data_IF_552648895735
#
_entry.id   IF_552648895735
#
_cell.length_a   1.000
_cell.length_b   1.000
_cell.length_c   1.000
_cell.angle_alpha   90.00
_cell.angle_beta   90.00
_cell.angle_gamma   90.00
#
_symmetry.space_group_name_H-M   'P 1'
#
loop_
_entity.id
_entity.type
_entity.pdbx_description
1 polymer ?
#
# COMPACT_ATOMS: atom_id res chain seq x y z
N UNK A 1 -18.15 -22.78 -59.12
CA UNK A 1 -16.76 -22.59 -58.49
C UNK A 1 -16.58 -22.58 -56.78
N UNK A 2 -17.00 -23.51 -56.25
CA UNK A 2 -16.94 -23.73 -54.96
C UNK A 2 -15.71 -23.60 -54.57
N UNK A 3 -14.78 -23.05 -53.99
CA UNK A 3 -13.36 -23.29 -53.14
C UNK A 3 -13.95 -23.92 -51.92
N UNK A 4 -13.13 -24.56 -52.23
CA UNK A 4 -12.88 -25.77 -50.64
C UNK A 4 -11.67 -25.69 -49.99
N UNK A 5 -11.58 -24.66 -48.85
CA UNK A 5 -11.13 -24.41 -48.12
C UNK A 5 -10.22 -25.40 -47.44
N UNK A 6 -8.98 -26.41 -46.97
CA UNK A 6 -9.03 -27.28 -47.23
C UNK A 6 -8.87 -26.93 -45.21
N UNK A 7 -9.67 -27.85 -44.79
CA UNK A 7 -9.98 -28.14 -42.85
C UNK A 7 -9.12 -28.18 -42.15
N UNK A 8 -7.67 -28.61 -42.98
CA UNK A 8 -6.07 -28.37 -42.19
C UNK A 8 -5.98 -26.73 -41.29
N UNK A 9 -6.47 -25.99 -42.71
CA UNK A 9 -6.12 -24.23 -41.93
C UNK A 9 -6.89 -23.93 -41.17
N UNK A 10 -8.14 -24.51 -40.95
CA UNK A 10 -8.94 -23.54 -40.34
C UNK A 10 -8.47 -24.13 -38.79
N UNK A 11 -8.40 -25.62 -38.54
CA UNK A 11 -7.29 -26.23 -37.30
C UNK A 11 -6.32 -25.04 -36.97
N UNK A 12 -5.65 -24.73 -37.70
CA UNK A 12 -4.39 -24.27 -37.60
C UNK A 12 -4.63 -22.64 -37.18
N UNK A 13 -5.40 -21.56 -37.83
CA UNK A 13 -5.94 -20.72 -37.21
C UNK A 13 -6.56 -20.68 -36.10
N UNK A 14 -7.38 -21.53 -35.66
CA UNK A 14 -7.87 -21.67 -34.36
C UNK A 14 -6.77 -21.61 -33.21
N UNK A 15 -6.03 -22.57 -33.40
CA UNK A 15 -4.97 -23.09 -32.48
C UNK A 15 -4.42 -21.83 -31.97
N UNK A 16 -3.42 -21.28 -33.28
CA UNK A 16 -2.84 -19.80 -33.08
C UNK A 16 -3.47 -18.59 -32.39
N UNK A 17 -5.30 -18.59 -32.62
CA UNK A 17 -5.85 -17.25 -31.78
C UNK A 17 -6.49 -17.69 -30.97
N UNK A 18 -6.17 -19.16 -30.05
CA UNK A 18 -6.34 -19.52 -28.93
C UNK A 18 -5.06 -19.77 -28.33
N UNK A 19 -3.88 -19.67 -28.06
CA UNK A 19 -2.60 -19.35 -27.84
C UNK A 19 -2.37 -18.03 -27.76
N UNK A 20 -2.68 -17.40 -28.48
CA UNK A 20 -2.40 -15.66 -28.54
C UNK A 20 -3.41 -15.07 -27.42
N UNK A 21 -4.95 -15.84 -26.79
CA UNK A 21 -5.37 -15.08 -25.96
C UNK A 21 -5.17 -15.67 -24.34
N UNK A 22 -3.84 -16.01 -24.24
CA UNK A 22 -3.36 -17.05 -23.10
C UNK A 22 -2.76 -16.03 -22.11
N UNK A 23 -1.86 -15.32 -23.09
CA UNK A 23 -0.97 -14.26 -22.56
C UNK A 23 -1.05 -12.60 -22.25
N UNK A 24 -1.99 -12.29 -21.90
CA UNK A 24 -1.86 -11.01 -21.12
C UNK A 24 -2.91 -11.31 -19.46
N UNK A 25 -2.23 -12.24 -18.51
CA UNK A 25 -2.09 -12.33 -17.25
C UNK A 25 -0.90 -11.65 -16.90
N UNK A 26 -0.57 -10.11 -17.24
CA UNK A 26 0.00 -9.06 -16.33
C UNK A 26 -0.28 -8.97 -15.00
N UNK A 27 0.43 -9.80 -14.01
CA UNK A 27 0.15 -9.53 -13.06
C UNK A 27 0.65 -8.65 -12.59
N UNK A 28 -0.43 -7.50 -12.51
CA UNK A 28 -0.28 -6.41 -12.36
C UNK A 28 0.12 -6.49 -10.16
N UNK A 29 1.47 -6.21 -10.50
CA UNK A 29 1.75 -6.34 -9.34
C UNK A 29 1.31 -4.91 -8.23
N UNK A 30 0.44 -5.16 -7.63
CA UNK A 30 -0.19 -3.99 -6.82
C UNK A 30 0.85 -2.95 -6.13
N UNK A 31 1.44 -2.26 -6.91
CA UNK A 31 2.71 -1.91 -5.94
C UNK A 31 1.63 -0.61 -5.04
N UNK A 32 2.34 -1.07 -3.81
CA UNK A 32 2.10 -0.04 -2.82
C UNK A 32 1.45 1.79 -3.14
N UNK A 33 0.15 1.86 -2.87
CA UNK A 33 -0.12 3.45 -3.31
C UNK A 33 0.43 4.65 -2.49
N UNK A 34 0.90 5.47 -3.27
CA UNK A 34 1.02 6.67 -2.42
C UNK A 34 0.09 7.31 -1.94
N UNK A 35 0.52 8.11 -0.90
CA UNK A 35 -0.13 8.97 -0.29
C UNK A 35 -0.44 10.27 -1.18
N UNK A 36 -1.90 10.39 -1.54
CA UNK A 36 -2.35 11.45 -2.19
C UNK A 36 -3.62 12.40 -1.16
N UNK A 37 -4.71 12.14 -0.51
CA UNK A 37 -5.82 12.99 -0.02
C UNK A 37 -5.98 11.51 1.38
N UNK A 38 -4.99 12.53 2.30
CA UNK A 38 -5.24 12.11 3.90
C UNK A 38 -6.47 12.05 4.23
N UNK A 39 -7.28 13.29 3.62
CA UNK A 39 -8.35 13.75 4.76
C UNK A 39 -9.03 12.78 4.09
N UNK A 40 -9.75 12.45 2.73
CA UNK A 40 -10.49 11.38 2.45
C UNK A 40 -10.52 9.55 2.84
N UNK A 41 -9.18 9.67 2.94
CA UNK A 41 -8.57 8.37 3.85
C UNK A 41 -9.28 8.11 4.97
N UNK A 42 -9.04 9.48 5.86
CA UNK A 42 -9.11 9.42 7.36
C UNK A 42 -10.63 9.12 7.90
N UNK A 43 -11.24 9.73 6.91
CA UNK A 43 -12.98 10.07 6.54
C UNK A 43 -13.11 8.21 6.57
N UNK A 44 -12.54 7.89 5.85
CA UNK A 44 -12.78 5.93 5.21
C UNK A 44 -12.01 5.36 7.01
N UNK A 45 -11.16 5.63 7.20
CA UNK A 45 -10.72 5.30 9.17
C UNK A 45 -11.82 5.23 9.55
N UNK A 46 -12.63 6.05 10.22
CA UNK A 46 -13.52 6.39 10.36
C UNK A 46 -14.75 5.72 10.58
N UNK A 47 -15.39 5.56 9.49
CA UNK A 47 -16.34 4.71 8.78
C UNK A 47 -16.05 3.27 9.03
N UNK A 48 -15.33 2.97 8.68
CA UNK A 48 -14.54 1.19 8.37
C UNK A 48 -14.10 0.80 10.23
N UNK A 49 -13.48 1.89 11.22
CA UNK A 49 -12.78 1.67 11.85
C UNK A 49 -11.93 1.27 12.06
N UNK A 50 -11.01 1.63 11.34
CA UNK A 50 -9.92 0.59 11.07
C UNK A 50 -8.74 1.91 11.13
N UNK A 51 -7.31 1.80 11.45
CA UNK A 51 -6.28 2.65 11.35
C UNK A 51 -5.98 3.16 9.73
N UNK A 52 -5.29 4.48 9.86
CA UNK A 52 -5.00 4.37 8.24
C UNK A 52 -3.26 4.38 9.08
N UNK A 53 -2.01 3.51 7.75
CA UNK A 53 -0.80 3.21 8.25
C UNK A 53 0.03 3.76 7.20
N UNK A 54 0.80 4.56 7.63
CA UNK A 54 1.74 5.26 6.70
C UNK A 54 2.93 4.69 6.67
N UNK A 55 3.29 4.28 5.72
CA UNK A 55 4.42 4.02 5.23
C UNK A 55 5.68 4.86 4.98
N UNK A 56 6.35 5.81 5.63
CA UNK A 56 7.59 6.46 5.21
C UNK A 56 9.08 5.78 4.79
N UNK A 57 9.45 6.46 3.34
CA UNK A 57 10.18 6.03 2.92
C UNK A 57 11.07 7.00 1.95
N UNK A 58 12.17 6.65 1.59
CA UNK A 58 13.03 7.72 0.80
C UNK A 58 13.36 6.99 -0.62
N UNK A 59 13.83 8.13 -1.43
CA UNK A 59 14.74 7.57 -2.92
C UNK A 59 15.79 6.79 -2.62
N UNK A 60 16.76 5.84 -3.10
CA UNK A 60 17.77 4.85 -2.28
C UNK A 60 16.91 4.40 -1.49
N UNK A 61 16.46 3.39 -1.09
CA UNK A 61 16.73 3.31 0.88
C UNK A 61 16.33 1.60 0.41
N UNK A 62 17.60 1.00 0.60
CA UNK A 62 17.26 -0.57 0.43
C UNK A 62 16.80 -1.50 1.43
N UNK A 63 16.29 -0.40 2.85
CA UNK A 63 15.38 -1.15 3.67
C UNK A 63 14.32 -0.48 3.23
N UNK A 64 14.06 0.65 2.99
CA UNK A 64 12.48 0.59 2.58
C UNK A 64 12.04 -0.19 1.25
N UNK A 65 13.21 -0.29 0.26
CA UNK A 65 12.42 -1.34 -0.65
C UNK A 65 12.08 -2.86 -0.06
N UNK A 66 13.14 -3.03 1.09
CA UNK A 66 12.95 -4.57 1.68
C UNK A 66 11.90 -4.45 2.28
N UNK A 67 11.23 -3.66 3.23
CA UNK A 67 10.35 -3.26 4.02
C UNK A 67 8.39 -3.77 2.88
N UNK A 68 8.98 -2.91 1.85
CA UNK A 68 7.89 -2.80 0.93
C UNK A 68 7.44 -4.19 0.29
N UNK A 69 8.53 -4.61 -0.43
CA UNK A 69 8.55 -6.34 -0.88
C UNK A 69 7.97 -7.24 -0.19
N UNK A 70 8.44 -7.20 1.05
CA UNK A 70 8.38 -8.57 1.58
C UNK A 70 7.39 -8.38 2.91
N UNK A 71 6.93 -7.18 3.10
CA UNK A 71 5.66 -6.94 3.81
C UNK A 71 4.73 -6.73 3.44
N UNK A 72 4.92 -5.49 3.28
CA UNK A 72 3.98 -4.15 2.86
C UNK A 72 2.98 -4.44 1.53
N UNK A 73 3.42 -4.64 0.40
CA UNK A 73 2.84 -5.27 -1.21
C UNK A 73 2.07 -6.21 -0.12
N UNK A 74 2.70 -7.60 0.71
CA UNK A 74 1.36 -8.37 0.78
C UNK A 74 0.11 -8.28 1.47
N UNK A 75 0.85 -6.96 2.73
CA UNK A 75 -0.70 -6.41 3.41
C UNK A 75 -1.89 -5.29 2.63
N UNK A 76 -1.27 -5.21 1.66
CA UNK A 76 -1.96 -3.76 0.28
C UNK A 76 -2.57 -4.80 -0.31
N UNK A 77 -2.63 -6.05 -0.61
CA UNK A 77 -3.67 -7.11 -1.87
C UNK A 77 -3.95 -7.91 -1.11
N UNK A 78 -4.10 -8.68 0.60
CA UNK A 78 -4.14 -9.77 1.17
C UNK A 78 -5.85 -9.14 1.65
N UNK A 79 -7.32 -9.71 1.54
CA UNK A 79 -8.28 -9.00 1.79
C UNK A 79 -8.44 -9.13 3.26
N UNK A 80 -7.57 -10.12 3.98
CA UNK A 80 -7.99 -9.73 5.26
C UNK A 80 -7.21 -8.34 5.94
N UNK A 81 -6.05 -8.30 5.48
CA UNK A 81 -5.50 -7.40 5.78
C UNK A 81 -6.21 -5.78 5.18
N UNK A 82 -6.53 -5.64 4.04
CA UNK A 82 -7.44 -4.58 3.37
C UNK A 82 -8.51 -3.80 4.13
N UNK A 83 -9.36 -5.07 5.13
CA UNK A 83 -10.57 -5.13 6.14
C UNK A 83 -9.77 -4.57 7.18
N UNK A 84 -8.01 -4.69 7.88
CA UNK A 84 -8.08 -4.42 8.93
C UNK A 84 -7.15 -2.67 9.10
N UNK A 85 -7.02 -2.15 7.57
CA UNK A 85 -6.28 -0.98 7.80
C UNK A 85 -5.96 -0.40 6.15
N UNK A 86 -5.73 0.95 6.42
CA UNK A 86 -5.64 1.95 5.33
C UNK A 86 -4.32 2.09 5.19
N UNK A 87 -3.39 1.72 4.03
CA UNK A 87 -2.26 1.66 4.13
C UNK A 87 -1.42 2.32 3.03
N UNK A 88 -0.92 3.46 3.41
CA UNK A 88 -0.03 4.60 1.93
C UNK A 88 1.48 4.58 1.96
N UNK A 89 1.78 5.17 1.27
CA UNK A 89 3.14 5.41 1.28
C UNK A 89 3.32 6.92 1.17
N UNK A 90 4.60 7.42 2.00
CA UNK A 90 4.83 8.65 1.88
C UNK A 90 6.37 9.03 1.73
N UNK A 91 6.75 9.50 1.03
CA UNK A 91 7.92 9.51 0.34
C UNK A 91 8.44 10.85 1.02
N UNK A 92 9.53 10.50 2.45
CA UNK A 92 10.46 11.69 2.51
C UNK A 92 11.23 12.66 1.50
N UNK A 93 11.19 13.85 1.50
CA UNK A 93 12.11 14.87 0.71
C UNK A 93 11.00 14.55 -0.93
N UNK A 94 10.18 14.42 -1.04
CA UNK A 94 9.39 14.54 -2.50
C UNK A 94 8.60 15.37 -2.52
N UNK A 95 8.42 16.22 -3.42
CA UNK A 95 7.91 17.32 -3.76
C UNK A 95 6.46 16.99 -4.36
N UNK A 96 5.83 15.51 -4.27
CA UNK A 96 4.56 15.32 -4.65
C UNK A 96 3.40 16.01 -4.03
N UNK A 97 2.67 15.87 -4.52
CA UNK A 97 1.58 16.90 -3.90
C UNK A 97 0.69 15.81 -2.69
N UNK A 98 0.10 16.43 -1.68
CA UNK A 98 -0.72 15.74 -0.81
C UNK A 98 -1.66 16.58 0.17
N UNK A 99 -2.89 16.04 0.01
CA UNK A 99 -3.66 16.58 0.88
C UNK A 99 -3.77 15.84 2.25
N UNK A 100 -2.91 16.38 3.26
CA UNK A 100 -3.16 15.99 4.65
C UNK A 100 -4.33 15.98 5.38
N UNK A 101 -4.33 15.52 6.22
CA UNK A 101 -5.64 15.39 7.41
C UNK A 101 -6.50 16.16 7.41
N UNK A 102 -5.98 17.94 7.95
CA UNK A 102 -6.59 18.76 7.98
C UNK A 102 -7.41 19.36 6.65
N UNK A 103 -7.02 19.35 5.27
CA UNK A 103 -7.36 19.69 3.85
C UNK A 103 -6.46 20.54 3.74
N UNK A 104 -5.32 20.87 4.15
CA UNK A 104 -4.20 21.50 3.84
C UNK A 104 -3.50 20.97 2.29
N UNK A 105 -3.43 21.36 1.66
CA UNK A 105 -2.78 21.13 -0.10
C UNK A 105 -1.14 21.40 0.21
N UNK A 106 -0.27 20.46 0.81
CA UNK A 106 1.49 20.10 0.98
C UNK A 106 1.82 19.45 -0.04
N UNK A 107 3.20 19.31 0.51
CA UNK A 107 3.67 18.22 0.02
C UNK A 107 4.24 16.81 0.70
N UNK A 108 4.72 15.68 0.05
CA UNK A 108 5.15 14.60 0.98
C UNK A 108 6.40 15.02 1.72
N UNK A 109 6.96 15.56 1.72
CA UNK A 109 8.56 16.60 2.12
C UNK A 109 8.01 17.31 3.18
N UNK A 110 6.98 18.39 3.08
CA UNK A 110 6.33 19.12 4.18
C UNK A 110 5.48 18.03 5.17
N UNK A 111 4.68 17.14 4.93
CA UNK A 111 4.17 16.17 5.48
C UNK A 111 4.87 15.60 6.40
N UNK A 112 6.30 15.40 5.68
CA UNK A 112 6.93 14.24 6.63
C UNK A 112 7.89 15.04 7.90
N UNK A 113 8.28 16.33 7.65
CA UNK A 113 8.35 17.06 8.44
C UNK A 113 8.03 17.64 9.57
N UNK A 114 6.42 17.73 9.31
CA UNK A 114 5.25 17.93 10.36
C UNK A 114 5.20 16.78 10.89
N UNK A 115 5.21 15.91 10.61
CA UNK A 115 5.57 14.36 11.39
C UNK A 115 6.52 13.88 12.23
N UNK A 116 7.20 14.99 12.09
CA UNK A 116 9.11 14.50 12.56
C UNK A 116 9.64 13.34 12.22
N UNK A 117 9.48 12.94 11.26
CA UNK A 117 10.37 12.03 10.68
C UNK A 117 11.35 12.11 10.28
N UNK A 118 12.46 11.34 10.98
CA UNK A 118 13.99 11.66 10.68
C UNK A 118 14.37 10.37 10.09
N UNK A 119 13.82 9.22 10.09
CA UNK A 119 14.68 8.26 9.47
C UNK A 119 13.58 7.13 8.99
N UNK A 120 14.39 6.49 8.07
CA UNK A 120 13.35 5.87 7.11
C UNK A 120 14.13 4.14 7.34
N UNK A 121 13.13 3.40 6.71
CA UNK A 121 12.00 3.20 6.97
C UNK A 121 11.33 3.15 8.20
N UNK A 122 9.76 3.96 8.36
CA UNK A 122 8.94 4.44 9.36
C UNK A 122 7.58 3.84 9.20
N UNK A 123 7.08 3.10 9.82
CA UNK A 123 5.58 2.94 9.92
C UNK A 123 5.14 3.71 11.08
N UNK A 124 3.98 4.52 10.49
CA UNK A 124 3.47 5.03 11.18
C UNK A 124 1.96 4.99 11.27
N UNK A 125 0.83 4.55 12.67
CA UNK A 125 0.04 4.16 12.82
C UNK A 125 -0.95 5.35 13.63
N UNK A 126 -1.91 5.26 12.82
CA UNK A 126 -2.82 7.12 12.95
C UNK A 126 -4.26 6.69 12.81
N UNK A 127 -5.32 7.06 13.57
CA UNK A 127 -6.51 7.19 13.27
C UNK A 127 -7.45 8.51 12.16
N UNK A 128 -8.66 8.92 12.20
CA UNK A 128 -8.89 9.29 10.51
C UNK A 128 -8.49 10.53 11.13
N UNK A 129 -8.18 11.49 12.09
CA UNK A 129 -7.71 12.68 11.97
C UNK A 129 -6.24 12.72 12.45
N UNK A 130 -5.54 12.01 11.89
CA UNK A 130 -4.18 11.60 12.05
C UNK A 130 -3.25 11.59 13.54
N UNK A 131 -4.01 11.33 14.49
CA UNK A 131 -3.48 10.86 16.00
C UNK A 131 -2.85 9.59 15.73
N UNK A 132 -1.94 9.42 16.45
CA UNK A 132 -1.10 8.41 16.78
C UNK A 132 -1.20 7.34 17.56
N UNK A 133 -1.95 5.90 17.16
CA UNK A 133 -2.51 5.22 17.63
C UNK A 133 -1.70 4.20 18.96
N UNK A 134 -0.36 3.85 18.31
CA UNK A 134 0.35 3.03 18.70
C UNK A 134 2.20 3.69 18.03
N UNK A 135 3.35 3.47 19.08
CA UNK A 135 4.34 3.38 18.80
C UNK A 135 4.68 3.57 17.42
N UNK A 136 5.64 4.15 16.88
CA UNK A 136 6.37 4.04 15.26
C UNK A 136 6.86 2.75 15.28
N UNK A 137 7.21 2.03 14.18
CA UNK A 137 8.44 1.04 14.12
C UNK A 137 8.62 2.02 12.64
N UNK A 138 10.18 2.18 13.89
CA UNK A 138 11.69 2.70 13.21
C UNK A 138 12.39 1.88 12.37
N UNK A 139 13.15 1.74 11.82
CA UNK A 139 14.11 1.42 10.78
C UNK A 139 14.17 -0.08 10.84
N UNK A 140 14.79 -1.21 10.28
CA UNK A 140 14.76 -2.95 10.52
C UNK A 140 15.71 -3.32 11.60
N UNK A 141 15.56 -3.33 12.84
CA UNK A 141 16.15 -4.32 13.79
C UNK A 141 16.45 -5.37 14.04
N UNK A 142 15.31 -5.78 13.74
CA UNK A 142 15.39 -7.64 13.20
C UNK A 142 14.52 -8.31 12.35
N UNK A 143 14.95 -8.26 10.93
CA UNK A 143 13.94 -8.73 10.26
C UNK A 143 12.85 -9.78 10.24
N UNK A 144 13.38 -11.32 10.99
CA UNK A 144 13.02 -12.14 11.46
C UNK A 144 11.74 -11.84 11.78
N UNK A 145 11.54 -10.92 12.96
CA UNK A 145 10.60 -10.61 14.09
C UNK A 145 9.76 -9.62 13.18
N UNK A 146 10.26 -8.81 12.01
CA UNK A 146 9.46 -7.57 11.47
C UNK A 146 7.93 -7.95 11.54
N UNK A 147 7.96 -9.02 10.71
CA UNK A 147 6.21 -8.94 10.10
C UNK A 147 5.59 -9.08 11.64
N UNK A 148 5.83 -9.96 12.59
CA UNK A 148 5.10 -10.05 13.74
C UNK A 148 5.14 -9.04 14.73
N UNK A 149 6.35 -7.99 14.73
CA UNK A 149 5.93 -6.49 15.15
C UNK A 149 4.91 -5.77 14.52
N UNK A 150 4.38 -5.42 13.23
CA UNK A 150 3.79 -5.31 11.97
C UNK A 150 2.57 -5.95 12.43
N UNK A 151 2.12 -6.91 12.64
CA UNK A 151 1.00 -7.31 12.96
C UNK A 151 0.29 -7.26 14.48
N UNK A 152 1.37 -7.18 15.35
CA UNK A 152 0.73 -6.55 16.68
C UNK A 152 0.77 -4.88 17.05
N UNK A 153 1.42 -4.13 15.92
CA UNK A 153 0.86 -3.03 16.10
C UNK A 153 -0.61 -2.51 15.56
N UNK A 154 -0.54 -3.48 14.20
CA UNK A 154 -1.62 -3.23 13.48
C UNK A 154 -3.07 -3.91 14.67
N UNK A 155 -3.12 -4.64 15.34
CA UNK A 155 -4.31 -5.36 16.28
C UNK A 155 -3.94 -4.36 17.50
N UNK A 156 -2.88 -3.66 17.79
CA UNK A 156 -2.83 -2.89 18.97
C UNK A 156 -3.66 -1.41 18.36
N UNK A 157 -3.63 -1.35 16.84
CA UNK A 157 -3.97 0.09 16.49
C UNK A 157 -5.84 -0.37 16.34
N UNK A 158 -5.90 -1.51 16.18
CA UNK A 158 -7.53 -1.95 16.05
C UNK A 158 -7.66 -1.47 17.69
N UNK A 159 -7.49 -2.11 18.38
CA UNK A 159 -7.96 -1.95 20.08
C UNK A 159 -8.14 -0.43 20.20
N UNK A 160 -7.07 0.27 19.64
CA UNK A 160 -6.92 1.61 20.25
C UNK A 160 -7.94 2.49 20.05
N UNK A 161 -8.53 2.17 18.81
CA UNK A 161 -9.53 2.97 17.83
C UNK A 161 -11.11 2.38 18.92
N UNK A 162 -11.10 0.71 19.03
CA UNK A 162 -12.51 0.49 19.73
C UNK A 162 -12.28 1.39 20.69
N UNK A 163 -11.30 1.25 21.58
CA UNK A 163 -11.53 2.15 23.11
C UNK A 163 -11.88 3.63 22.87
N UNK A 164 -11.26 4.19 21.57
CA UNK A 164 -11.89 5.54 21.43
C UNK A 164 -13.07 5.63 21.73
N UNK A 165 -13.97 4.69 20.68
CA UNK A 165 -15.68 5.12 20.23
C UNK A 165 -16.44 4.25 21.34
#
# INVERSE_FOLDING_TARGET
>A
MFIMIPMQFLVRAVFVFVFLAVAIESAAQSKLRMADNLHGLGRESDLRKIPVVLFFSSEYCEYCDLVRDEFLNHLSTDPVFMNKLLLREVRMGSNRPLLDFSRQSITHATFTEQRAIELVPTIQFTDGVGDILVEDIVGVTTLGFYGAYLEQAIEQSLNTLRLKN
#
